data_IF_288609857177
#
_entry.id   IF_288609857177
#
_cell.length_a   1.000
_cell.length_b   1.000
_cell.length_c   1.000
_cell.angle_alpha   90.00
_cell.angle_beta   90.00
_cell.angle_gamma   90.00
#
_symmetry.space_group_name_H-M   'P 1'
#
loop_
_entity.id
_entity.type
_entity.pdbx_description
1 polymer ?
#
# COMPACT_ATOMS: atom_id res chain seq x y z
N UNK A 1 -38.42 -7.29 15.33
CA UNK A 1 -38.82 -7.47 13.97
C UNK A 1 -37.10 -7.71 12.95
N UNK A 2 -37.52 -9.42 12.16
CA UNK A 2 -36.90 -9.90 11.31
C UNK A 2 -36.40 -8.58 10.20
N UNK A 3 -35.72 -7.45 10.15
CA UNK A 3 -35.09 -7.43 8.97
C UNK A 3 -34.32 -8.58 8.34
N UNK A 4 -34.94 -9.57 7.70
CA UNK A 4 -34.09 -9.97 6.56
C UNK A 4 -33.79 -8.98 5.24
N UNK A 5 -32.59 -8.18 5.28
CA UNK A 5 -32.04 -7.67 4.28
C UNK A 5 -32.10 -8.34 3.22
N UNK A 6 -32.78 -8.13 1.86
CA UNK A 6 -32.75 -8.38 1.16
C UNK A 6 -31.54 -8.40 0.26
N UNK A 7 -30.68 -9.11 0.28
CA UNK A 7 -29.28 -9.12 -0.70
C UNK A 7 -29.58 -8.47 -1.69
N UNK A 8 -29.14 -7.27 -1.69
CA UNK A 8 -29.53 -6.69 -3.20
C UNK A 8 -28.01 -7.16 -4.29
N UNK A 9 -28.38 -7.26 -5.06
CA UNK A 9 -27.36 -8.17 -6.25
C UNK A 9 -26.30 -6.85 -6.35
N UNK A 10 -26.26 -5.16 -6.76
CA UNK A 10 -25.44 -4.35 -6.53
C UNK A 10 -24.29 -4.45 -5.24
N UNK A 11 -25.27 -4.63 -4.01
CA UNK A 11 -24.52 -4.78 -2.80
C UNK A 11 -23.36 -6.20 -2.70
N UNK A 12 -24.01 -6.75 -3.20
CA UNK A 12 -23.36 -8.33 -2.96
C UNK A 12 -22.19 -8.57 -4.39
N UNK A 13 -22.14 -7.91 -5.01
CA UNK A 13 -21.41 -7.56 -6.25
C UNK A 13 -20.23 -6.17 -5.67
N UNK A 14 -20.93 -5.87 -4.67
CA UNK A 14 -19.76 -4.35 -4.16
C UNK A 14 -20.27 -3.27 -5.34
N UNK A 15 -21.33 -2.93 -5.87
CA UNK A 15 -21.34 -2.11 -7.31
C UNK A 15 -22.57 -0.85 -6.64
N UNK A 16 -22.34 -0.14 -7.64
CA UNK A 16 -23.71 0.70 -7.60
C UNK A 16 -24.83 0.06 -8.47
N UNK A 17 -26.11 0.97 -8.21
CA UNK A 17 -27.01 0.89 -9.26
C UNK A 17 -26.61 1.36 -10.65
N UNK A 18 -25.97 2.11 -10.41
CA UNK A 18 -25.27 3.02 -11.95
C UNK A 18 -24.01 2.41 -12.59
N UNK A 19 -23.37 1.16 -11.97
CA UNK A 19 -22.22 0.61 -12.94
C UNK A 19 -22.19 -0.06 -14.02
N UNK A 20 -21.67 0.50 -14.61
CA UNK A 20 -20.91 -0.36 -16.39
C UNK A 20 -21.21 -1.46 -16.68
N UNK A 21 -21.22 -2.56 -17.72
CA UNK A 21 -21.15 -3.82 -17.95
C UNK A 21 -19.75 -4.10 -17.52
N UNK A 22 -19.18 -3.45 -17.86
CA UNK A 22 -17.30 -3.72 -17.85
C UNK A 22 -16.52 -3.66 -16.26
N UNK A 23 -17.63 -2.73 -15.54
CA UNK A 23 -17.19 -3.05 -13.88
C UNK A 23 -18.05 -4.06 -13.32
N UNK A 24 -19.30 -4.42 -14.06
CA UNK A 24 -20.26 -5.90 -13.40
C UNK A 24 -18.91 -6.98 -13.45
N UNK A 25 -18.47 -6.81 -14.41
CA UNK A 25 -17.01 -8.27 -15.21
C UNK A 25 -16.23 -8.19 -14.34
N UNK A 26 -15.95 -6.84 -13.60
CA UNK A 26 -14.87 -6.91 -13.92
C UNK A 26 -14.62 -7.10 -12.03
N UNK A 27 -16.05 -6.46 -11.30
CA UNK A 27 -16.23 -7.21 -10.25
C UNK A 27 -16.57 -8.77 -9.33
N UNK A 28 -17.28 -9.08 -10.87
CA UNK A 28 -16.95 -10.97 -10.36
C UNK A 28 -16.03 -11.68 -10.59
N UNK A 29 -15.14 -11.01 -11.50
CA UNK A 29 -13.67 -11.79 -11.20
C UNK A 29 -13.27 -11.58 -10.00
N UNK A 30 -12.72 -10.18 -9.80
CA UNK A 30 -12.11 -10.01 -8.08
C UNK A 30 -13.44 -10.78 -7.11
N UNK A 31 -14.63 -10.59 -7.14
CA UNK A 31 -15.16 -11.64 -6.36
C UNK A 31 -15.13 -13.23 -6.22
N UNK A 32 -14.63 -13.63 -7.23
CA UNK A 32 -14.61 -15.05 -7.72
C UNK A 32 -13.29 -15.22 -7.12
N UNK A 33 -12.51 -14.46 -7.46
CA UNK A 33 -10.99 -14.92 -6.96
C UNK A 33 -10.61 -14.89 -5.37
N UNK A 34 -11.67 -14.33 -4.73
CA UNK A 34 -12.03 -14.29 -3.49
C UNK A 34 -12.25 -15.49 -2.44
N UNK A 35 -13.66 -15.56 -3.29
CA UNK A 35 -14.31 -16.57 -2.90
C UNK A 35 -14.57 -18.03 -3.20
N UNK A 36 -13.36 -18.72 -4.19
CA UNK A 36 -13.42 -19.62 -5.04
C UNK A 36 -13.39 -20.62 -3.95
N UNK A 37 -14.32 -21.58 -4.06
CA UNK A 37 -14.28 -22.93 -2.85
C UNK A 37 -12.84 -23.88 -3.24
N UNK A 38 -12.24 -23.60 -3.96
CA UNK A 38 -10.81 -24.40 -4.12
C UNK A 38 -9.98 -23.61 -3.00
N UNK A 39 -9.96 -22.69 -3.09
CA UNK A 39 -8.95 -22.05 -2.17
C UNK A 39 -9.46 -22.09 -0.34
N UNK A 40 -10.20 -23.35 -0.02
CA UNK A 40 -10.94 -23.56 0.79
C UNK A 40 -10.88 -25.09 1.62
N UNK A 41 -10.48 -25.82 0.33
CA UNK A 41 -10.56 -27.75 0.67
C UNK A 41 -9.70 -27.91 1.42
N UNK A 42 -8.65 -27.20 2.48
CA UNK A 42 -8.33 -27.84 3.93
C UNK A 42 -9.68 -27.13 4.61
N UNK A 43 -10.79 -27.03 4.59
CA UNK A 43 -11.97 -26.48 5.90
C UNK A 43 -12.97 -26.84 5.26
N UNK A 44 -14.42 -28.42 5.96
CA UNK A 44 -15.02 -28.27 4.92
C UNK A 44 -15.93 -27.35 5.34
N UNK A 45 -15.91 -26.83 6.46
CA UNK A 45 -17.26 -25.44 6.99
C UNK A 45 -17.13 -24.05 6.40
N UNK A 46 -15.74 -24.09 6.17
CA UNK A 46 -15.55 -22.87 5.08
C UNK A 46 -15.81 -22.88 3.76
N UNK A 47 -15.36 -24.24 2.89
CA UNK A 47 -15.94 -24.76 1.93
C UNK A 47 -16.81 -24.38 1.80
N UNK A 48 -17.94 -24.88 2.47
CA UNK A 48 -19.12 -24.60 2.21
C UNK A 48 -19.61 -23.66 2.31
N UNK A 49 -18.98 -22.61 3.14
CA UNK A 49 -19.58 -21.10 3.15
C UNK A 49 -19.06 -20.25 1.54
N UNK A 50 -18.32 -20.47 0.90
CA UNK A 50 -17.91 -19.73 0.08
C UNK A 50 -18.31 -20.45 -0.91
N UNK A 51 -18.38 -21.70 -0.89
CA UNK A 51 -19.41 -22.22 -2.28
C UNK A 51 -20.78 -21.70 -2.32
N UNK A 52 -21.05 -21.63 -1.08
CA UNK A 52 -23.06 -20.57 -0.90
C UNK A 52 -22.66 -19.14 -1.20
N UNK A 53 -21.68 -18.58 -0.87
CA UNK A 53 -21.19 -17.07 -1.71
C UNK A 53 -20.96 -16.97 -2.81
N UNK A 54 -20.29 -18.02 -3.70
CA UNK A 54 -19.86 -17.72 -4.94
C UNK A 54 -21.23 -18.21 -5.70
N UNK A 55 -22.27 -18.86 -5.24
CA UNK A 55 -23.79 -19.03 -5.58
C UNK A 55 -24.24 -18.08 -5.99
N UNK A 56 -24.18 -17.29 -4.45
CA UNK A 56 -25.19 -16.23 -4.83
C UNK A 56 -24.12 -15.35 -6.02
N UNK A 57 -22.94 -14.70 -5.77
CA UNK A 57 -22.15 -14.06 -6.94
C UNK A 57 -22.52 -14.27 -8.01
N UNK A 58 -22.42 -15.13 -8.70
CA UNK A 58 -23.02 -16.16 -9.93
C UNK A 58 -24.28 -15.58 -10.27
N UNK A 59 -25.30 -15.93 -9.15
CA UNK A 59 -26.55 -15.04 -9.49
C UNK A 59 -26.83 -13.90 -9.69
N UNK A 60 -25.77 -12.89 -9.04
CA UNK A 60 -25.81 -11.21 -9.23
C UNK A 60 -25.57 -11.36 -10.35
N UNK A 61 -24.28 -11.54 -10.78
CA UNK A 61 -23.75 -11.46 -11.98
C UNK A 61 -24.40 -11.77 -13.09
N UNK A 62 -25.19 -13.45 -13.14
CA UNK A 62 -25.64 -13.31 -13.97
C UNK A 62 -27.09 -12.56 -14.65
N UNK A 63 -27.63 -11.94 -13.33
CA UNK A 63 -28.91 -10.96 -13.46
C UNK A 63 -28.39 -9.55 -14.22
N UNK A 64 -27.56 -8.76 -13.81
CA UNK A 64 -27.05 -7.67 -13.53
C UNK A 64 -26.09 -7.24 -14.92
N UNK A 65 -25.52 -8.48 -15.44
CA UNK A 65 -24.91 -8.57 -16.71
C UNK A 65 -25.95 -8.68 -17.87
N UNK A 66 -26.87 -9.28 -17.95
CA UNK A 66 -27.84 -9.28 -18.94
C UNK A 66 -28.88 -8.02 -19.01
N UNK A 67 -28.81 -6.92 -19.56
CA UNK A 67 -29.64 -5.65 -19.71
C UNK A 67 -31.01 -5.81 -19.59
N UNK A 68 -31.48 -7.04 -20.22
CA UNK A 68 -33.11 -7.02 -19.80
C UNK A 68 -33.57 -7.62 -18.54
N UNK A 69 -32.77 -8.70 -17.82
CA UNK A 69 -32.41 -8.86 -16.39
C UNK A 69 -32.68 -8.12 -15.26
N UNK A 70 -31.59 -6.96 -15.68
CA UNK A 70 -30.76 -5.79 -14.83
C UNK A 70 -32.33 -4.66 -14.94
N UNK A 71 -32.94 -4.62 -16.31
CA UNK A 71 -34.28 -3.59 -16.03
C UNK A 71 -35.07 -4.32 -15.27
N UNK A 72 -35.50 -5.37 -15.51
CA UNK A 72 -36.72 -6.53 -14.43
C UNK A 72 -35.98 -6.51 -13.17
N UNK A 73 -34.61 -6.29 -12.80
CA UNK A 73 -34.48 -6.46 -11.06
C UNK A 73 -34.54 -4.81 -10.83
N UNK A 74 -33.86 -4.19 -11.36
CA UNK A 74 -33.97 -2.39 -11.40
C UNK A 74 -35.80 -2.31 -10.99
N UNK A 75 -36.75 -2.71 -11.46
CA UNK A 75 -38.14 -2.37 -11.55
C UNK A 75 -38.46 -2.94 -9.99
N UNK A 76 -38.11 -4.09 -9.58
CA UNK A 76 -38.48 -4.67 -8.81
C UNK A 76 -37.89 -3.94 -7.29
N UNK A 77 -37.14 -3.26 -7.09
CA UNK A 77 -35.77 -3.23 -6.12
C UNK A 77 -36.14 -1.78 -5.67
N UNK A 78 -36.88 -0.84 -7.26
CA UNK A 78 -37.10 0.23 -6.33
C UNK A 78 -38.59 0.82 -5.86
N UNK A 79 -38.57 1.34 -4.52
CA UNK A 79 -39.95 2.25 -4.23
C UNK A 79 -40.48 3.05 -5.39
N UNK A 80 -41.56 2.92 -6.04
CA UNK A 80 -42.47 3.79 -6.35
C UNK A 80 -42.46 5.77 -6.53
N UNK A 81 -41.02 6.04 -6.55
CA UNK A 81 -40.99 7.57 -6.38
C UNK A 81 -41.12 8.12 -8.08
N UNK A 82 -42.34 8.61 -7.92
CA UNK A 82 -42.33 9.78 -9.20
C UNK A 82 -41.98 10.10 -10.31
N UNK A 83 -42.05 9.44 -10.93
CA UNK A 83 -42.36 10.01 -12.95
C UNK A 83 -42.32 11.31 -12.48
N UNK A 84 -40.88 11.91 -13.11
CA UNK A 84 -40.93 13.84 -13.58
C UNK A 84 -40.52 13.54 -15.47
N UNK A 85 -41.31 13.84 -16.34
CA UNK A 85 -41.31 13.63 -17.79
C UNK A 85 -39.88 14.35 -18.33
N UNK A 86 -38.96 14.21 -19.29
CA UNK A 86 -37.98 14.83 -19.95
C UNK A 86 -38.40 16.19 -20.78
N UNK A 87 -37.96 17.37 -20.72
CA UNK A 87 -38.22 18.45 -21.82
C UNK A 87 -38.19 17.85 -22.88
N UNK A 88 -38.67 18.41 -23.64
CA UNK A 88 -38.32 17.68 -25.34
C UNK A 88 -37.70 18.58 -26.19
N UNK A 89 -36.99 18.45 -27.32
CA UNK A 89 -35.54 18.85 -28.18
C UNK A 89 -36.41 19.98 -28.68
N UNK A 90 -35.43 20.85 -29.01
CA UNK A 90 -35.51 22.02 -29.98
C UNK A 90 -33.72 21.41 -31.10
N UNK A 91 -34.18 21.73 -32.53
CA UNK A 91 -33.45 21.53 -33.48
C UNK A 91 -34.05 22.22 -34.80
N UNK A 92 -33.80 23.31 -35.81
CA UNK A 92 -31.88 23.05 -36.25
C UNK A 92 -31.48 24.07 -36.58
N UNK A 93 -30.52 24.43 -36.75
CA UNK A 93 -29.85 25.97 -38.08
C UNK A 93 -28.76 25.27 -38.38
N UNK A 94 -28.24 25.22 -39.46
CA UNK A 94 -27.38 25.64 -40.90
C UNK A 94 -26.26 25.22 -40.30
N UNK A 95 -25.47 24.52 -41.19
CA UNK A 95 -23.74 24.40 -41.43
C UNK A 95 -23.25 25.89 -42.13
N UNK A 96 -22.05 26.12 -42.52
CA UNK A 96 -20.92 25.62 -42.57
C UNK A 96 -19.26 26.11 -42.57
N UNK A 97 -18.16 25.69 -42.01
CA UNK A 97 -17.19 25.82 -42.27
C UNK A 97 -16.27 25.12 -42.11
N UNK A 98 -15.21 24.20 -42.80
CA UNK A 98 -14.07 23.40 -42.79
C UNK A 98 -13.04 24.24 -41.49
N UNK A 99 -12.24 23.53 -41.45
CA UNK A 99 -10.98 23.88 -40.62
C UNK A 99 -10.52 22.64 -39.37
N UNK A 100 -9.37 22.23 -40.25
CA UNK A 100 -7.90 20.82 -39.65
C UNK A 100 -8.24 20.67 -38.66
N UNK A 101 -8.15 19.91 -38.41
CA UNK A 101 -7.47 18.50 -37.58
C UNK A 101 -6.19 19.33 -37.07
N UNK A 102 -6.22 19.56 -35.78
CA UNK A 102 -4.43 19.28 -35.83
C UNK A 102 -4.50 18.41 -34.37
N UNK A 103 -3.49 17.41 -34.34
CA UNK A 103 -3.10 16.46 -33.82
C UNK A 103 -2.15 17.15 -32.44
N UNK A 104 -3.02 17.32 -31.46
CA UNK A 104 -1.47 17.32 -30.54
C UNK A 104 -0.91 16.54 -30.18
N UNK A 105 0.46 16.30 -30.15
CA UNK A 105 1.70 15.35 -30.15
C UNK A 105 1.67 15.27 -29.21
N UNK A 106 2.04 13.59 -28.74
CA UNK A 106 2.38 12.94 -27.47
C UNK A 106 3.76 13.78 -26.74
N UNK A 107 2.97 14.23 -25.49
CA UNK A 107 4.39 14.77 -25.00
C UNK A 107 6.16 13.94 -24.87
N UNK A 108 7.02 14.13 -25.53
CA UNK A 108 8.24 12.91 -25.25
C UNK A 108 8.41 13.10 -23.88
N UNK A 109 8.63 11.39 -23.66
CA UNK A 109 8.62 10.82 -22.37
C UNK A 109 10.11 10.88 -22.80
N UNK A 110 10.53 11.57 -21.43
CA UNK A 110 11.86 11.54 -21.10
C UNK A 110 12.81 9.95 -21.22
N UNK A 111 14.02 9.89 -21.77
CA UNK A 111 14.49 8.26 -22.00
C UNK A 111 15.31 8.25 -20.52
N UNK A 112 15.54 7.19 -20.35
CA UNK A 112 15.72 6.41 -18.61
C UNK A 112 17.02 7.52 -18.76
N UNK A 113 17.14 8.40 -17.29
CA UNK A 113 18.66 8.90 -17.09
C UNK A 113 19.41 7.72 -17.01
N UNK A 114 20.81 8.13 -17.56
CA UNK A 114 22.07 7.39 -17.07
C UNK A 114 22.31 7.10 -15.07
N UNK A 115 21.39 5.98 -14.52
CA UNK A 115 21.86 6.25 -13.10
C UNK A 115 23.36 6.52 -12.15
N UNK A 116 23.66 7.77 -12.71
CA UNK A 116 25.36 8.18 -12.43
C UNK A 116 25.38 9.31 -11.39
N UNK A 117 24.07 10.29 -11.39
CA UNK A 117 24.24 10.90 -9.96
C UNK A 117 23.98 10.60 -8.66
N UNK A 118 24.66 11.03 -7.84
CA UNK A 118 24.68 10.76 -6.33
C UNK A 118 23.22 10.64 -6.06
N UNK A 119 22.45 9.59 -5.62
CA UNK A 119 20.97 9.49 -4.93
C UNK A 119 21.02 9.83 -3.19
N UNK A 120 19.84 10.53 -2.83
CA UNK A 120 19.85 11.40 -1.67
C UNK A 120 20.83 12.29 -1.27
N UNK A 121 20.52 13.29 -0.13
CA UNK A 121 20.87 14.59 -0.05
C UNK A 121 22.01 14.73 0.16
N UNK A 122 23.01 15.23 -0.40
CA UNK A 122 24.27 15.69 -0.51
C UNK A 122 24.74 16.33 0.60
N UNK A 123 23.88 16.64 1.17
CA UNK A 123 24.41 17.10 2.74
C UNK A 123 24.33 15.48 3.55
N UNK A 124 26.31 15.50 3.58
CA UNK A 124 26.71 14.35 4.52
C UNK A 124 26.07 15.21 5.62
N UNK A 125 25.51 14.26 6.30
CA UNK A 125 25.14 14.39 8.19
C UNK A 125 25.43 15.55 8.73
N UNK A 126 26.03 16.64 9.00
CA UNK A 126 26.74 17.77 9.10
C UNK A 126 26.49 17.66 10.69
N UNK A 127 26.70 17.53 11.33
CA UNK A 127 26.06 17.16 12.87
C UNK A 127 27.01 18.48 13.36
N UNK A 128 26.02 19.30 13.95
CA UNK A 128 26.03 20.85 13.82
C UNK A 128 26.83 21.07 15.61
N UNK A 129 27.92 21.01 15.34
CA UNK A 129 28.83 21.88 16.71
C UNK A 129 27.36 22.56 17.62
N UNK A 130 27.32 22.89 19.01
CA UNK A 130 27.22 23.34 19.96
C UNK A 130 27.50 24.44 19.83
N UNK A 131 27.72 25.41 19.92
CA UNK A 131 28.11 26.95 19.42
C UNK A 131 29.56 27.11 19.31
N UNK A 132 30.07 27.28 18.11
CA UNK A 132 32.27 26.69 18.25
C UNK A 132 32.71 25.69 17.92
N UNK A 133 31.81 24.66 18.57
CA UNK A 133 33.31 23.75 17.85
C UNK A 133 33.22 23.09 16.43
N UNK A 134 34.56 22.28 15.81
CA UNK A 134 34.15 22.11 14.39
C UNK A 134 33.11 21.16 14.51
N UNK A 135 33.16 20.95 12.75
CA UNK A 135 31.80 20.21 12.55
C UNK A 135 32.29 18.64 12.08
N UNK A 136 31.49 17.83 12.68
CA UNK A 136 32.29 16.19 12.44
C UNK A 136 31.26 15.30 11.25
N UNK A 137 32.13 14.79 10.88
CA UNK A 137 31.54 14.09 9.23
C UNK A 137 31.65 12.91 10.26
N UNK A 138 30.20 12.26 9.60
CA UNK A 138 29.83 10.82 9.79
C UNK A 138 29.98 10.33 9.06
N UNK A 139 30.60 9.13 9.14
CA UNK A 139 30.74 7.95 8.36
C UNK A 139 29.69 7.54 7.27
N UNK A 140 29.87 6.75 6.01
CA UNK A 140 28.68 6.21 5.63
C UNK A 140 29.09 4.59 5.95
N UNK A 141 27.99 4.16 6.36
CA UNK A 141 27.45 3.22 7.13
C UNK A 141 27.49 1.52 5.93
N UNK A 142 27.74 0.99 6.68
CA UNK A 142 27.43 -0.44 6.03
C UNK A 142 25.79 -1.06 6.70
N UNK A 143 25.13 -1.97 5.40
CA UNK A 143 23.91 -2.57 5.99
C UNK A 143 23.78 -3.99 6.23
N UNK A 144 23.28 -4.58 7.26
CA UNK A 144 23.70 -6.07 7.45
C UNK A 144 22.16 -5.79 6.74
N UNK A 145 21.94 -7.40 5.75
CA UNK A 145 20.99 -7.91 5.09
C UNK A 145 20.51 -9.20 5.27
N UNK A 146 19.47 -9.35 6.03
CA UNK A 146 18.96 -10.44 6.23
C UNK A 146 18.87 -11.25 5.10
N UNK A 147 19.45 -13.09 4.78
CA UNK A 147 19.52 -13.85 3.56
C UNK A 147 18.17 -14.08 3.39
N UNK A 148 16.86 -14.00 4.32
CA UNK A 148 15.34 -14.33 4.03
C UNK A 148 15.13 -12.89 2.94
N UNK A 149 16.01 -12.30 2.80
CA UNK A 149 15.97 -11.06 1.58
C UNK A 149 15.92 -11.40 0.46
N UNK A 150 14.93 -12.37 -0.37
CA UNK A 150 15.58 -12.89 -1.54
C UNK A 150 15.52 -11.83 -2.65
N UNK A 151 14.92 -10.53 -2.96
CA UNK A 151 15.70 -9.10 -3.11
C UNK A 151 15.67 -8.39 -2.54
N UNK A 152 17.19 -8.18 -2.36
CA UNK A 152 17.47 -6.87 -1.32
C UNK A 152 18.25 -5.64 -2.07
N UNK A 153 17.87 -4.56 -1.61
CA UNK A 153 17.95 -2.93 -2.07
C UNK A 153 19.68 -3.32 -2.84
N UNK A 154 20.07 -2.41 -3.45
CA UNK A 154 21.55 -2.14 -4.46
C UNK A 154 22.04 -1.30 -3.52
N UNK A 155 21.21 -0.34 -3.01
CA UNK A 155 21.61 1.36 -2.39
C UNK A 155 23.01 1.87 -3.36
N UNK A 156 23.24 1.42 -4.94
CA UNK A 156 24.03 1.64 -5.76
C UNK A 156 23.59 4.00 -5.64
N UNK A 157 24.44 4.44 -5.67
CA UNK A 157 25.07 6.16 -5.88
C UNK A 157 24.76 6.62 -4.45
N UNK A 158 23.82 5.95 -3.15
CA UNK A 158 24.17 6.52 -1.80
C UNK A 158 25.11 6.71 -1.06
N UNK A 159 25.92 7.99 -0.75
CA UNK A 159 27.24 8.26 -0.48
C UNK A 159 27.48 8.17 0.63
N UNK A 160 26.47 7.77 1.89
CA UNK A 160 26.38 7.41 2.98
C UNK A 160 26.02 6.23 3.49
N UNK A 161 25.86 5.24 2.28
CA UNK A 161 25.79 3.36 2.48
C UNK A 161 26.96 3.34 1.34
N UNK A 162 28.06 2.20 2.70
CA UNK A 162 29.26 2.06 2.10
C UNK A 162 29.04 0.97 1.63
N UNK A 163 27.94 0.38 2.09
CA UNK A 163 27.72 -1.41 1.58
C UNK A 163 26.76 -2.04 1.74
N UNK A 164 26.38 -3.61 1.48
CA UNK A 164 25.74 -4.43 2.20
C UNK A 164 26.26 -5.64 2.58
N UNK A 165 26.25 -6.20 3.22
CA UNK A 165 26.56 -7.53 3.89
C UNK A 165 25.63 -8.33 4.23
N UNK A 166 25.33 -9.54 3.76
CA UNK A 166 24.84 -10.83 4.49
C UNK A 166 24.76 -10.96 5.25
N UNK A 167 24.21 -11.29 5.98
CA UNK A 167 24.19 -11.33 7.76
C UNK A 167 23.14 -12.33 8.35
N UNK A 168 22.75 -13.07 9.07
CA UNK A 168 21.49 -13.73 9.55
C UNK A 168 21.19 -12.53 10.58
N UNK A 169 20.05 -11.75 10.70
CA UNK A 169 19.41 -11.06 11.36
C UNK A 169 18.81 -11.51 12.46
N UNK A 170 18.37 -11.04 13.58
CA UNK A 170 17.94 -11.93 14.69
C UNK A 170 16.06 -11.09 14.43
N UNK A 171 15.98 -9.95 13.71
CA UNK A 171 14.61 -10.06 13.66
C UNK A 171 14.95 -8.57 12.18
N UNK A 172 13.99 -8.42 11.36
CA UNK A 172 14.05 -7.32 10.48
C UNK A 172 14.54 -7.71 8.90
N UNK A 173 14.53 -7.15 8.43
CA UNK A 173 15.78 -7.47 6.57
C UNK A 173 16.67 -6.61 6.89
N UNK A 174 16.69 -5.37 6.86
CA UNK A 174 18.39 -4.50 7.59
C UNK A 174 18.26 -3.90 9.24
N UNK A 175 19.48 -4.06 8.95
CA UNK A 175 20.13 -3.46 10.84
C UNK A 175 21.81 -2.47 9.89
N UNK A 176 21.51 -1.93 10.80
CA UNK A 176 23.11 -0.87 10.44
C UNK A 176 23.83 -1.56 10.86
N UNK A 177 25.20 -1.87 9.96
CA UNK A 177 26.39 -3.08 10.87
C UNK A 177 27.56 -2.29 11.66
N UNK A 178 27.48 -1.40 11.59
CA UNK A 178 28.25 -0.48 12.83
C UNK A 178 27.46 -0.33 14.44
N UNK A 179 26.26 -0.25 13.97
CA UNK A 179 25.60 -0.54 15.54
C UNK A 179 24.18 -1.46 15.02
N UNK A 180 24.50 -2.47 15.49
CA UNK A 180 23.00 -3.60 14.79
C UNK A 180 22.17 -3.16 15.93
N UNK A 181 21.98 -3.11 17.33
CA UNK A 181 21.14 -3.42 18.01
C UNK A 181 20.69 -1.65 18.03
N UNK A 182 20.96 -0.59 17.02
CA UNK A 182 20.13 0.59 16.72
C UNK A 182 19.01 0.83 16.22
N UNK A 183 18.97 0.44 15.18
CA UNK A 183 18.06 0.24 14.50
C UNK A 183 17.80 -0.80 13.64
N UNK A 184 16.53 -1.21 13.90
CA UNK A 184 16.00 -2.30 12.73
C UNK A 184 14.75 -1.73 12.12
N UNK A 185 15.08 -2.92 10.94
CA UNK A 185 13.52 -2.28 9.63
C UNK A 185 13.52 -3.24 8.68
N UNK A 186 12.11 -3.95 8.90
CA UNK A 186 11.37 -4.85 8.30
C UNK A 186 10.68 -4.64 7.45
N UNK A 187 10.89 -4.84 6.04
CA UNK A 187 10.39 -4.43 4.67
C UNK A 187 9.46 -5.68 4.20
N UNK A 188 8.55 -5.30 4.25
CA UNK A 188 7.08 -5.99 3.71
C UNK A 188 6.08 -5.51 2.09
N UNK A 189 5.96 -6.09 1.51
CA UNK A 189 4.99 -5.25 0.62
C UNK A 189 3.72 -5.69 0.86
N UNK A 190 3.19 -4.59 -0.09
CA UNK A 190 1.72 -4.66 0.21
C UNK A 190 0.84 -5.43 0.00
N UNK A 191 1.01 -6.40 -0.69
CA UNK A 191 0.66 -7.73 -0.98
C UNK A 191 0.57 -8.82 0.06
N UNK A 192 1.93 -8.64 1.03
CA UNK A 192 1.90 -9.41 1.82
C UNK A 192 1.29 -8.49 2.84
N UNK A 193 1.09 -7.51 3.39
CA UNK A 193 -0.09 -6.46 4.23
C UNK A 193 -1.21 -7.65 3.99
N UNK A 194 -1.32 -7.23 2.89
CA UNK A 194 -3.24 -7.87 2.72
C UNK A 194 -3.63 -8.81 3.04
N UNK A 195 -2.77 -9.74 3.04
CA UNK A 195 -2.26 -11.47 3.18
C UNK A 195 -2.63 -12.13 4.61
N UNK A 196 -1.57 -10.64 5.74
CA UNK A 196 -1.83 -10.98 6.90
C UNK A 196 -2.97 -10.40 7.60
N UNK A 197 -3.56 -9.16 6.46
CA UNK A 197 -4.56 -8.27 7.26
C UNK A 197 -5.70 -9.80 7.18
N UNK A 198 -6.03 -10.00 5.66
CA UNK A 198 -7.22 -10.74 5.52
C UNK A 198 -7.30 -12.29 5.90
N UNK A 199 -5.90 -12.97 6.35
CA UNK A 199 -5.83 -14.65 7.00
C UNK A 199 -5.23 -14.30 8.28
N UNK A 200 -6.30 -14.30 9.11
CA UNK A 200 -5.43 -14.17 10.11
C UNK A 200 -4.95 -14.94 11.07
N UNK A 201 -5.82 -16.47 10.80
CA UNK A 201 -5.35 -17.49 11.28
C UNK A 201 -3.76 -18.55 10.89
N UNK A 202 -3.24 -17.95 9.71
CA UNK A 202 -2.31 -18.28 9.59
C UNK A 202 -1.05 -17.50 8.93
N UNK A 203 -1.15 -16.19 8.56
CA UNK A 203 -0.56 -15.42 8.30
C UNK A 203 0.05 -14.35 9.81
N UNK A 204 -1.18 -13.99 10.11
CA UNK A 204 -0.35 -12.73 11.11
C UNK A 204 -0.09 -13.81 12.40
N UNK A 205 -0.19 -15.00 13.22
CA UNK A 205 0.38 -14.97 14.41
C UNK A 205 1.87 -15.23 14.15
N UNK A 206 2.53 -15.54 12.78
CA UNK A 206 4.04 -15.65 12.68
C UNK A 206 4.41 -14.10 12.26
N UNK A 207 3.70 -12.93 11.93
CA UNK A 207 4.25 -11.69 11.41
C UNK A 207 3.83 -11.13 12.85
N UNK A 208 2.97 -11.29 14.03
CA UNK A 208 3.26 -11.16 14.85
C UNK A 208 4.45 -11.33 16.05
N UNK A 209 4.46 -12.39 15.99
CA UNK A 209 6.23 -13.22 16.48
C UNK A 209 6.89 -12.13 15.92
N UNK A 210 7.27 -12.06 14.82
CA UNK A 210 8.26 -10.84 13.94
C UNK A 210 8.35 -9.70 14.37
N UNK A 211 7.32 -9.25 14.40
CA UNK A 211 7.12 -7.72 15.36
C UNK A 211 7.40 -7.72 16.78
N UNK A 212 7.28 -8.96 17.83
CA UNK A 212 7.86 -9.04 18.92
C UNK A 212 9.30 -8.97 19.23
N UNK A 213 10.25 -9.97 17.93
CA UNK A 213 11.58 -9.79 17.94
C UNK A 213 11.77 -8.16 17.97
N UNK A 214 11.46 -7.72 17.51
CA UNK A 214 11.91 -5.83 16.86
C UNK A 214 11.72 -5.00 18.31
N UNK A 215 11.06 -5.76 19.27
CA UNK A 215 10.90 -4.58 21.07
C UNK A 215 12.54 -4.59 21.35
N UNK A 216 13.27 -5.84 21.03
CA UNK A 216 15.10 -5.70 21.69
C UNK A 216 15.46 -4.43 20.64
N UNK A 217 14.82 -3.43 20.17
CA UNK A 217 15.75 -2.53 19.17
C UNK A 217 15.11 -1.03 19.74
N UNK A 218 15.64 -0.07 19.80
CA UNK A 218 15.47 1.08 20.48
C UNK A 218 14.63 1.83 19.24
N UNK A 219 15.00 1.63 17.87
CA UNK A 219 14.43 2.37 16.99
C UNK A 219 14.00 0.87 15.87
N UNK A 220 12.78 0.75 15.62
CA UNK A 220 12.18 -0.02 15.10
C UNK A 220 11.07 0.42 13.73
N UNK A 221 11.43 0.13 12.73
CA UNK A 221 10.23 0.57 11.53
C UNK A 221 9.85 -0.66 10.88
N UNK A 222 8.59 -0.77 10.19
CA UNK A 222 7.93 -1.50 9.34
C UNK A 222 7.81 -0.51 7.94
N UNK A 223 8.59 -1.08 6.89
CA UNK A 223 8.38 -0.24 5.27
C UNK A 223 7.57 -1.20 5.02
N UNK A 224 6.53 -0.62 4.80
CA UNK A 224 5.60 -0.91 3.52
C UNK A 224 5.59 -0.64 2.19
N UNK A 225 6.07 -1.65 1.13
CA UNK A 225 6.63 -1.27 -0.11
C UNK A 225 5.24 -1.69 -0.97
N UNK A 226 5.03 -0.63 -2.24
CA UNK A 226 4.05 -0.67 -2.94
C UNK A 226 3.00 0.59 -2.63
N UNK A 227 2.00 0.77 -3.35
CA UNK A 227 1.03 1.73 -3.44
C UNK A 227 -0.22 0.45 -2.59
N UNK A 228 -0.59 1.26 -1.49
CA UNK A 228 -1.75 0.84 -0.93
C UNK A 228 -3.03 1.67 -1.87
N UNK A 229 -4.05 0.67 -2.37
CA UNK A 229 -4.89 1.55 -3.40
C UNK A 229 -6.12 1.89 -2.34
N UNK A 230 -5.72 3.53 -2.80
CA UNK A 230 -6.76 4.57 -1.98
C UNK A 230 -7.89 4.75 -2.33
N UNK A 231 -8.13 4.22 -4.03
CA UNK A 231 -9.43 4.61 -4.52
C UNK A 231 -10.85 4.09 -4.12
N UNK A 232 -11.73 5.49 -3.83
CA UNK A 232 -12.76 4.72 -3.49
C UNK A 232 -13.79 4.03 -4.27
N UNK A 233 -12.97 2.91 -4.14
CA UNK A 233 -13.72 1.85 -4.35
C UNK A 233 -15.30 1.68 -4.22
N UNK A 234 -16.11 1.91 -4.92
CA UNK A 234 -17.66 2.65 -4.12
C UNK A 234 -17.78 1.43 -3.22
N UNK A 235 -18.76 1.44 -2.26
CA UNK A 235 -18.98 1.04 -1.41
C UNK A 235 -19.00 0.85 -0.34
N UNK A 236 -19.87 0.25 0.85
CA UNK A 236 -19.30 0.25 2.12
C UNK A 236 -18.60 -0.53 2.73
N UNK A 237 -18.31 -1.72 2.00
CA UNK A 237 -17.37 -2.79 2.34
C UNK A 237 -15.90 -2.92 2.50
N UNK A 238 -15.42 -1.90 1.10
CA UNK A 238 -14.41 -1.51 0.40
C UNK A 238 -13.69 0.05 1.76
N UNK A 239 -14.81 0.42 2.05
CA UNK A 239 -14.21 1.58 3.29
C UNK A 239 -14.35 0.74 4.38
N UNK A 240 -15.20 -0.14 5.22
CA UNK A 240 -14.77 -1.07 6.59
C UNK A 240 -13.01 -1.62 5.95
N UNK A 241 -13.02 -2.33 4.94
CA UNK A 241 -12.07 -3.07 4.92
C UNK A 241 -10.57 -2.83 4.79
N UNK A 242 -10.91 -0.55 4.66
CA UNK A 242 -9.61 0.48 4.66
C UNK A 242 -9.37 0.77 6.32
N UNK A 243 -10.60 1.17 7.01
CA UNK A 243 -11.00 1.74 7.98
C UNK A 243 -10.37 -0.04 8.98
N UNK A 244 -10.77 -0.80 9.03
CA UNK A 244 -10.24 -1.86 9.68
C UNK A 244 -8.58 -2.49 9.75
N UNK A 245 -8.57 -2.33 8.05
CA UNK A 245 -6.91 -2.19 7.78
C UNK A 245 -5.66 -1.01 8.55
N UNK A 246 -6.45 0.33 8.42
CA UNK A 246 -5.55 1.40 9.22
C UNK A 246 -5.81 1.64 10.52
N UNK A 247 -6.76 0.83 10.99
CA UNK A 247 -7.02 0.22 12.59
C UNK A 247 -6.28 -0.73 12.70
N UNK A 248 -5.87 -1.78 12.30
CA UNK A 248 -4.48 -2.62 12.46
C UNK A 248 -3.32 -2.31 12.52
N UNK A 249 -2.84 -1.36 10.99
CA UNK A 249 -1.90 -0.81 11.38
C UNK A 249 -1.33 0.52 12.69
N UNK A 250 -2.52 1.46 13.03
CA UNK A 250 -2.52 2.14 14.31
C UNK A 250 -2.24 1.04 15.20
N UNK A 251 -2.90 -0.51 15.50
CA UNK A 251 -3.03 -1.49 16.67
C UNK A 251 -1.36 -2.03 16.61
N UNK A 252 -0.64 -2.25 15.35
CA UNK A 252 0.60 -2.51 15.81
C UNK A 252 1.60 -1.30 16.31
N UNK A 253 1.42 -0.14 15.88
CA UNK A 253 1.96 1.09 16.48
C UNK A 253 2.30 1.20 17.62
N UNK A 254 0.84 1.41 18.13
CA UNK A 254 0.27 1.30 19.97
C UNK A 254 0.91 0.04 20.37
N UNK A 255 0.60 -1.17 20.07
CA UNK A 255 1.18 -2.29 20.69
C UNK A 255 3.06 -2.35 20.54
N UNK A 256 3.32 -2.13 19.50
CA UNK A 256 4.98 -2.43 19.46
C UNK A 256 5.98 -1.10 19.46
N UNK A 257 4.90 -0.16 19.38
CA UNK A 257 5.50 1.47 19.16
C UNK A 257 6.67 1.31 18.01
N UNK A 258 6.29 0.71 16.73
CA UNK A 258 6.69 0.72 15.40
C UNK A 258 6.59 1.99 14.66
N UNK A 259 7.49 2.24 14.09
CA UNK A 259 6.90 3.52 13.27
C UNK A 259 6.75 2.53 11.67
N UNK A 260 5.53 2.75 11.30
CA UNK A 260 5.26 2.25 9.73
C UNK A 260 5.64 3.31 8.70
N UNK A 261 6.73 3.22 7.85
CA UNK A 261 6.66 4.09 6.76
C UNK A 261 6.10 3.51 5.72
N UNK A 262 5.47 4.37 4.72
CA UNK A 262 4.86 3.98 3.24
C UNK A 262 6.00 4.32 2.08
N UNK A 263 6.40 3.36 1.19
CA UNK A 263 6.80 3.76 -0.12
C UNK A 263 6.28 2.90 -1.16
N UNK A 264 5.56 4.29 -2.41
CA UNK A 264 4.72 3.22 -3.41
C UNK A 264 5.35 2.71 -4.50
N UNK A 265 7.10 2.80 -4.40
CA UNK A 265 7.91 2.08 -5.55
C UNK A 265 9.21 1.79 -4.54
N UNK A 266 9.78 0.60 -5.51
CA UNK A 266 11.18 0.45 -4.55
C UNK A 266 12.22 1.07 -4.95
N UNK A 267 12.34 2.43 -5.38
CA UNK A 267 13.27 3.19 -5.40
C UNK A 267 13.07 4.05 -4.57
N UNK A 268 11.41 4.18 -4.01
CA UNK A 268 11.56 5.11 -2.83
C UNK A 268 11.75 3.91 -1.72
N UNK A 269 11.66 3.17 -2.04
CA UNK A 269 11.82 2.43 -0.34
C UNK A 269 13.24 2.17 0.02
N UNK A 270 13.91 1.55 -0.87
CA UNK A 270 15.47 2.18 -1.09
C UNK A 270 15.95 2.98 -0.56
N UNK A 271 15.30 4.05 -0.90
CA UNK A 271 16.00 5.53 -0.54
C UNK A 271 15.51 5.79 1.05
N UNK A 272 14.24 5.45 1.51
CA UNK A 272 14.21 4.93 2.58
C UNK A 272 15.01 4.84 3.72
N UNK A 273 14.86 3.72 3.63
CA UNK A 273 16.37 2.39 4.00
C UNK A 273 17.48 2.89 4.32
N UNK A 274 17.89 3.99 3.33
CA UNK A 274 19.01 4.52 3.19
C UNK A 274 19.22 5.85 3.85
N UNK A 275 18.11 6.57 4.11
CA UNK A 275 17.70 7.77 4.81
C UNK A 275 17.69 7.34 6.04
N UNK A 276 17.08 6.49 6.83
CA UNK A 276 16.67 6.19 8.13
C UNK A 276 17.76 5.31 9.27
N UNK A 277 18.38 4.57 7.57
CA UNK A 277 19.85 4.32 8.69
C UNK A 277 21.15 5.20 9.06
N UNK A 278 21.70 5.90 7.63
CA UNK A 278 21.78 7.15 7.65
C UNK A 278 21.70 7.91 8.96
N UNK A 279 20.54 8.54 8.97
CA UNK A 279 20.40 9.20 10.35
C UNK A 279 20.25 8.71 11.67
N UNK A 280 19.72 7.66 11.86
CA UNK A 280 19.79 7.28 13.39
C UNK A 280 21.44 6.67 13.45
N UNK A 281 22.29 6.53 12.70
CA UNK A 281 23.59 6.47 12.90
C UNK A 281 24.12 7.65 13.10
N UNK A 282 23.92 8.34 12.21
CA UNK A 282 24.24 9.77 12.63
C UNK A 282 24.03 10.77 13.83
N UNK A 283 23.06 10.23 14.52
CA UNK A 283 22.71 10.81 16.09
C UNK A 283 23.08 10.15 17.16
N UNK A 284 23.53 8.75 16.57
CA UNK A 284 24.20 7.98 17.69
C UNK A 284 26.10 8.29 17.57
N UNK A 285 26.15 8.37 16.57
CA UNK A 285 27.74 8.57 16.20
C UNK A 285 28.01 10.06 17.10
N UNK A 286 26.51 10.87 16.84
CA UNK A 286 27.07 12.74 17.64
C UNK A 286 26.62 12.50 18.95
N UNK A 287 25.83 11.13 19.65
CA UNK A 287 26.13 11.40 20.82
C UNK A 287 26.72 10.60 21.51
N UNK A 288 27.65 9.77 21.26
CA UNK A 288 28.86 9.37 21.26
C UNK A 288 30.05 10.25 21.32
N UNK A 289 30.35 10.77 20.38
CA UNK A 289 30.88 11.91 20.38
C UNK A 289 30.96 13.45 21.57
N UNK A 290 29.42 12.82 21.93
CA UNK A 290 29.56 14.35 23.30
C UNK A 290 28.78 15.22 22.64
N UNK A 291 27.99 15.51 21.08
CA UNK A 291 27.40 16.65 20.62
C UNK A 291 25.93 16.19 20.96
N UNK A 292 25.59 15.34 21.36
CA UNK A 292 23.99 14.96 21.88
C UNK A 292 23.20 15.58 20.55
N UNK A 293 21.47 15.02 20.82
CA UNK A 293 20.44 15.39 19.27
C UNK A 293 20.85 16.41 19.06
N UNK A 294 20.68 17.58 18.20
CA UNK A 294 20.04 18.74 17.30
C UNK A 294 19.69 18.42 16.22
N UNK A 295 19.27 19.11 15.58
CA UNK A 295 18.34 19.65 14.50
C UNK A 295 18.21 20.90 14.47
N UNK A 296 19.22 21.46 13.42
CA UNK A 296 19.05 23.07 12.96
C UNK A 296 17.97 22.95 11.91
N UNK A 297 17.50 24.39 11.61
CA UNK A 297 16.72 24.71 10.82
C UNK A 297 17.40 24.34 9.26
N UNK A 298 18.78 24.96 8.85
CA UNK A 298 19.15 24.62 7.83
C UNK A 298 19.35 22.81 7.14
N UNK A 299 19.04 22.13 8.03
CA UNK A 299 18.77 20.59 7.47
C UNK A 299 17.42 20.09 7.86
N UNK A 300 16.56 21.24 7.35
CA UNK A 300 15.21 21.09 7.03
C UNK A 300 14.76 21.30 5.65
#
# INVERSE_FOLDING_TARGET
MREERMTNYYSLLELLPTATEAEIKKAWHEQIQVWHPDRFNHSPTLHRKAEARTQLINQAYQTLIDPAARTRYNATTQPAASHRPPPRPSSPASDPSSGFYSSTPPSPQSPPRSRQDPRGPKSLIMMLSRLGQPKGMVPAVHLYVDPRVHFPYDFQGFVRIAGTIREPLPAGSYAIAEAPELLCIKCIGVEELYTIYSNPSDNRLPFLHELEQLLAFPSRVLLIEGTLQHRKAGGRLNQYHKIGLMDFLDALIARYGIQIIYADTRDEAEERVANLAAMHFAYYFAEEQGFGRCLKEDEL
#
